data_IF_330074268070
#
_entry.id   IF_330074268070
#
_cell.length_a   1.000
_cell.length_b   1.000
_cell.length_c   1.000
_cell.angle_alpha   90.00
_cell.angle_beta   90.00
_cell.angle_gamma   90.00
#
_symmetry.space_group_name_H-M   'P 1'
#
loop_
_entity.id
_entity.type
_entity.pdbx_description
1 polymer ?
#
# COMPACT_ATOMS: atom_id res chain seq x y z
N UNK A 1 -15.43 -7.04 3.76
CA UNK A 1 -16.01 -5.91 2.93
C UNK A 1 -16.31 -6.18 0.84
N UNK A 2 -15.65 -7.34 0.86
CA UNK A 2 -15.74 -7.64 -0.38
C UNK A 2 -17.02 -7.42 -1.10
N UNK A 3 -18.08 -7.84 -0.41
CA UNK A 3 -19.69 -7.77 -1.09
C UNK A 3 -20.07 -6.40 -1.10
N UNK A 4 -19.59 -5.82 -0.54
CA UNK A 4 -20.08 -4.05 -0.29
C UNK A 4 -19.37 -3.36 -1.33
N UNK A 5 -18.15 -3.48 -1.67
CA UNK A 5 -17.22 -2.84 -2.70
C UNK A 5 -17.97 -3.46 -3.92
N UNK A 6 -18.37 -4.58 -4.50
CA UNK A 6 -18.61 -5.43 -5.50
C UNK A 6 -19.85 -4.76 -5.97
N UNK A 7 -21.01 -4.05 -4.93
CA UNK A 7 -22.06 -3.64 -5.35
C UNK A 7 -22.25 -2.45 -6.11
N UNK A 8 -20.54 -1.61 -5.61
CA UNK A 8 -20.45 -0.25 -6.87
C UNK A 8 -19.64 -0.32 -7.79
N UNK A 9 -18.68 -1.54 -8.11
CA UNK A 9 -18.18 -2.49 -9.21
C UNK A 9 -16.80 -1.65 -9.66
N UNK A 10 -16.36 -0.77 -8.56
CA UNK A 10 -15.16 0.68 -8.73
C UNK A 10 -14.08 -0.43 -9.71
N UNK A 11 -13.57 0.97 -11.21
CA UNK A 11 -12.15 0.33 -11.37
C UNK A 11 -11.10 0.68 -9.90
N UNK A 12 -11.33 1.30 -9.51
CA UNK A 12 -10.07 2.09 -8.48
C UNK A 12 -10.63 2.01 -7.03
N UNK A 13 -9.82 1.59 -6.03
CA UNK A 13 -10.12 1.79 -4.36
C UNK A 13 -9.10 2.21 -3.59
N UNK A 14 -9.41 3.62 -3.10
CA UNK A 14 -8.33 4.34 -2.34
C UNK A 14 -8.46 3.87 -0.97
N UNK A 15 -7.65 3.71 -0.20
CA UNK A 15 -7.43 3.24 1.28
C UNK A 15 -6.66 4.40 1.91
N UNK A 16 -7.12 4.45 3.29
CA UNK A 16 -6.79 5.62 3.96
C UNK A 16 -6.76 5.61 5.39
N UNK A 17 -5.62 5.74 6.33
CA UNK A 17 -5.70 5.74 7.35
C UNK A 17 -6.93 6.68 7.99
N UNK A 18 -7.42 6.42 8.82
CA UNK A 18 -8.08 7.40 9.49
C UNK A 18 -7.63 8.11 10.85
N UNK A 19 -6.26 7.98 11.09
CA UNK A 19 -5.87 8.02 12.36
C UNK A 19 -4.85 9.17 12.04
N UNK A 20 -4.16 9.72 10.97
CA UNK A 20 -3.42 10.98 10.31
C UNK A 20 -4.18 12.08 10.22
N UNK A 21 -3.50 13.14 10.56
CA UNK A 21 -4.01 14.79 10.28
C UNK A 21 -3.04 15.23 9.29
N UNK A 22 -3.52 15.46 8.39
CA UNK A 22 -2.70 15.86 7.26
C UNK A 22 -3.57 16.40 5.88
N UNK A 23 -3.36 17.21 4.96
CA UNK A 23 -3.84 17.64 4.15
C UNK A 23 -2.97 16.87 2.81
N UNK A 24 -4.01 16.00 1.66
CA UNK A 24 -3.36 15.92 0.35
C UNK A 24 -4.48 16.17 -0.75
N UNK A 25 -4.15 16.01 -1.81
CA UNK A 25 -4.91 15.94 -3.05
C UNK A 25 -4.75 14.74 -3.19
N UNK A 26 -5.44 13.82 -3.33
CA UNK A 26 -6.00 12.08 -3.81
C UNK A 26 -5.62 12.24 -5.41
N UNK A 27 -6.80 13.40 -5.95
CA UNK A 27 -6.84 13.03 -7.74
C UNK A 27 -5.38 13.06 -7.95
N UNK A 28 -3.80 13.89 -7.63
CA UNK A 28 -2.71 13.68 -7.94
C UNK A 28 -2.50 12.45 -8.41
N UNK A 29 -2.55 11.07 -7.07
CA UNK A 29 -2.13 10.41 -6.46
C UNK A 29 -3.14 9.09 -7.69
N UNK A 30 -4.26 9.71 -7.21
CA UNK A 30 -5.34 8.43 -8.30
C UNK A 30 -4.62 8.65 -10.05
N UNK A 31 -4.45 10.00 -10.56
CA UNK A 31 -4.16 9.95 -12.13
C UNK A 31 -2.62 9.54 -12.33
N UNK A 32 -1.78 9.15 -11.60
CA UNK A 32 -0.46 8.81 -11.33
C UNK A 32 -0.70 7.07 -11.44
N UNK A 33 -1.26 6.80 -10.55
CA UNK A 33 -1.91 5.32 -10.24
C UNK A 33 -2.27 4.62 -12.13
N UNK A 34 -3.52 5.68 -12.44
CA UNK A 34 -3.66 5.44 -13.70
C UNK A 34 -2.97 5.55 -15.20
N UNK A 35 -1.98 6.55 -14.86
CA UNK A 35 -0.92 6.77 -16.25
C UNK A 35 0.27 5.96 -16.21
N UNK A 36 0.38 5.30 -15.08
CA UNK A 36 1.19 4.06 -14.98
C UNK A 36 0.91 2.65 -15.07
N UNK A 37 -0.74 2.75 -15.26
CA UNK A 37 -1.67 1.18 -14.75
C UNK A 37 -1.20 0.46 -13.81
N UNK A 38 -0.75 0.95 -12.76
CA UNK A 38 -0.14 0.25 -11.45
C UNK A 38 -0.77 -0.90 -10.57
N UNK A 39 -0.51 -1.86 -10.42
CA UNK A 39 -1.62 -2.58 -9.63
C UNK A 39 -2.05 -2.42 -8.33
N UNK A 40 -1.19 -1.37 -7.66
CA UNK A 40 -1.28 -0.99 -6.43
C UNK A 40 0.04 0.35 -6.40
N UNK A 41 -0.57 1.51 -6.05
CA UNK A 41 0.03 2.72 -5.96
C UNK A 41 0.11 2.85 -4.22
N UNK A 42 1.55 3.30 -3.74
CA UNK A 42 1.15 3.82 -2.30
C UNK A 42 2.12 5.16 -1.76
N UNK A 43 1.57 6.20 -1.08
CA UNK A 43 1.68 7.43 -0.95
C UNK A 43 3.12 7.19 0.40
N UNK A 44 4.26 7.82 -0.22
CA UNK A 44 5.52 7.71 0.52
C UNK A 44 5.89 9.11 1.01
N UNK A 45 6.68 9.07 2.02
CA UNK A 45 7.20 10.07 2.34
C UNK A 45 8.88 9.81 3.23
N UNK A 46 10.11 10.84 2.90
CA UNK A 46 11.14 10.24 3.10
C UNK A 46 11.37 10.75 4.84
N UNK A 47 11.24 9.90 5.58
CA UNK A 47 11.71 10.11 7.14
C UNK A 47 13.14 9.90 7.59
N UNK A 48 13.52 10.63 8.40
CA UNK A 48 15.06 10.47 8.76
C UNK A 48 15.05 9.22 9.71
N UNK A 49 16.30 8.33 9.00
CA UNK A 49 16.74 6.71 9.28
C UNK A 49 16.53 6.11 10.58
N UNK A 50 16.61 7.27 11.79
CA UNK A 50 16.66 6.68 12.95
C UNK A 50 15.10 6.74 13.83
N UNK A 51 14.22 7.03 12.67
CA UNK A 51 12.57 7.28 13.00
C UNK A 51 11.63 5.71 12.10
N UNK A 52 12.28 5.68 11.03
CA UNK A 52 12.08 5.07 10.11
C UNK A 52 11.41 3.31 10.44
N UNK A 53 12.03 3.06 11.72
CA UNK A 53 11.62 1.81 12.38
C UNK A 53 10.08 1.61 12.87
N UNK A 54 9.05 2.84 12.91
CA UNK A 54 8.23 2.96 13.60
C UNK A 54 6.43 2.88 12.50
N UNK A 55 7.54 2.95 10.61
CA UNK A 55 6.61 2.57 10.08
C UNK A 55 6.81 1.40 8.39
N UNK A 56 5.95 1.39 7.83
CA UNK A 56 6.08 0.15 6.65
C UNK A 56 7.59 1.15 5.74
N UNK A 57 8.20 0.18 5.80
CA UNK A 57 9.34 0.83 4.62
C UNK A 57 9.66 -0.07 3.78
N UNK A 58 9.84 1.15 2.68
CA UNK A 58 10.10 0.09 1.50
C UNK A 58 11.27 0.75 0.39
N UNK A 59 11.25 0.01 -0.48
CA UNK A 59 12.34 0.15 -1.56
C UNK A 59 12.26 0.28 -3.12
N UNK A 60 12.29 1.09 -3.72
CA UNK A 60 11.69 1.08 -5.18
C UNK A 60 13.09 1.16 -5.95
N UNK A 61 13.09 0.45 -7.15
CA UNK A 61 13.95 1.19 -8.63
C UNK A 61 14.02 2.07 -9.09
N UNK A 62 14.93 2.69 -9.91
CA UNK A 62 15.11 3.75 -10.45
C UNK A 62 13.81 4.50 -11.36
N UNK A 63 12.76 3.30 -11.66
CA UNK A 63 11.83 3.53 -12.21
C UNK A 63 10.33 4.13 -10.95
N UNK A 64 10.41 3.94 -9.91
CA UNK A 64 9.36 4.01 -8.68
C UNK A 64 9.00 3.09 -8.48
N UNK A 65 9.04 1.37 -9.71
CA UNK A 65 8.72 0.37 -8.67
C UNK A 65 9.16 -0.30 -7.76
N UNK A 66 8.10 -0.80 -6.96
CA UNK A 66 8.37 -0.63 -5.27
C UNK A 66 9.40 -2.43 -5.61
N UNK A 67 10.00 -2.52 -5.32
CA UNK A 67 11.07 -4.11 -4.98
C UNK A 67 11.10 -4.66 -3.70
N UNK A 68 11.02 -3.88 -2.30
CA UNK A 68 10.85 -4.63 -1.07
C UNK A 68 10.09 -3.73 0.01
N UNK A 69 9.10 -4.51 0.53
CA UNK A 69 8.61 -4.07 1.34
C UNK A 69 8.81 -4.26 2.77
N UNK A 70 8.98 -3.22 3.93
CA UNK A 70 8.72 -4.11 5.58
C UNK A 70 7.94 -3.79 6.34
N UNK A 71 7.29 -3.94 7.30
CA UNK A 71 6.67 -3.43 8.29
C UNK A 71 7.47 -3.72 9.35
N UNK A 72 7.44 -1.75 9.95
CA UNK A 72 8.19 -1.71 10.98
C UNK A 72 9.49 -2.60 11.07
N UNK A 73 10.68 -2.03 10.35
CA UNK A 73 12.09 -3.11 10.19
C UNK A 73 12.87 -2.58 11.63
N UNK A 74 13.79 -3.63 12.11
CA UNK A 74 14.15 -3.11 13.31
C UNK A 74 15.60 -2.56 13.02
N UNK A 75 16.06 -2.87 11.75
CA UNK A 75 17.09 -2.19 10.97
C UNK A 75 16.56 -1.90 9.00
N UNK A 76 15.89 -0.78 9.82
CA UNK A 76 15.95 0.16 8.09
C UNK A 76 16.66 0.15 6.57
N UNK A 77 16.64 0.03 5.59
CA UNK A 77 17.48 0.00 4.18
C UNK A 77 16.81 1.22 3.68
N UNK A 78 15.86 1.66 4.16
CA UNK A 78 15.24 2.76 2.82
C UNK A 78 14.73 4.27 4.08
N UNK A 79 14.72 5.47 3.75
CA UNK A 79 13.67 6.48 4.36
C UNK A 79 12.49 6.81 3.64
N UNK A 80 12.14 6.01 2.67
CA UNK A 80 10.68 5.72 2.15
C UNK A 80 9.90 4.95 2.91
N UNK A 81 8.59 6.37 3.87
CA UNK A 81 7.81 5.73 4.54
C UNK A 81 6.54 5.38 4.11
N UNK A 82 6.24 4.74 4.31
CA UNK A 82 4.53 4.68 3.72
C UNK A 82 3.45 5.45 4.57
N UNK A 83 2.81 6.02 4.47
CA UNK A 83 1.82 6.85 5.04
C UNK A 83 0.29 5.59 5.37
N UNK A 84 0.44 4.54 4.91
CA UNK A 84 -0.86 3.74 4.78
C UNK A 84 -1.97 4.12 4.27
N UNK A 85 -1.33 5.13 3.00
CA UNK A 85 -2.75 5.53 2.10
C UNK A 85 -2.27 4.69 0.65
N UNK A 86 -2.87 4.34 -0.17
CA UNK A 86 -3.06 3.10 -1.21
C UNK A 86 -4.32 3.14 -2.36
N UNK A 87 -3.78 3.43 -3.40
CA UNK A 87 -4.66 3.37 -4.55
C UNK A 87 -4.66 2.01 -5.00
N UNK A 88 -5.58 1.12 -5.29
CA UNK A 88 -5.65 -0.15 -5.73
C UNK A 88 -6.23 -0.43 -7.26
N UNK A 89 -6.29 -1.31 -8.33
CA UNK A 89 -7.49 -1.85 -9.29
C UNK A 89 -7.86 -2.51 -8.08
N UNK A 90 -9.37 -2.65 -8.18
CA UNK A 90 -10.15 -3.04 -7.73
C UNK A 90 -10.02 -5.12 -7.57
N UNK A 91 -10.22 -5.44 -8.91
CA UNK A 91 -9.69 -6.71 -8.75
C UNK A 91 -8.45 -7.36 -8.74
N UNK A 92 -7.50 -6.41 -8.36
CA UNK A 92 -6.55 -6.66 -7.71
C UNK A 92 -6.32 -7.21 -6.37
N UNK A 93 -6.86 -5.64 -5.75
CA UNK A 93 -7.02 -6.15 -4.18
C UNK A 93 -7.65 -6.72 -3.94
N UNK A 94 -9.08 -7.20 -4.66
CA UNK A 94 -10.32 -8.54 -4.37
C UNK A 94 -9.27 -9.76 -4.53
N UNK A 95 -8.14 -10.41 -4.95
CA UNK A 95 -7.43 -11.38 -5.59
C UNK A 95 -6.68 -11.24 -4.00
N UNK A 96 -6.15 -10.43 -3.92
CA UNK A 96 -4.89 -10.81 -2.62
C UNK A 96 -5.59 -10.64 -1.43
N UNK A 97 -6.85 -10.10 -1.13
CA UNK A 97 -7.43 -10.36 -0.06
C UNK A 97 -7.96 -11.82 0.21
N UNK A 98 -8.31 -12.30 -1.14
CA UNK A 98 -8.70 -13.36 -1.28
C UNK A 98 -7.72 -14.55 -0.90
N UNK A 99 -6.30 -14.03 -1.35
CA UNK A 99 -5.55 -15.05 -1.45
C UNK A 99 -4.97 -15.06 0.38
N UNK A 100 -4.63 -14.02 1.09
CA UNK A 100 -4.48 -13.24 2.03
C UNK A 100 -5.65 -14.54 3.14
N UNK A 101 -6.83 -13.97 3.13
CA UNK A 101 -7.88 -14.90 3.98
C UNK A 101 -7.36 -16.42 3.77
N UNK A 102 -6.91 -16.88 2.76
CA UNK A 102 -6.55 -18.17 3.09
C UNK A 102 -5.34 -18.81 3.15
N UNK A 103 -4.14 -17.80 3.61
CA UNK A 103 -2.86 -17.97 3.97
C UNK A 103 -3.04 -18.35 4.95
N UNK A 104 -2.57 -19.36 5.88
CA UNK A 104 -1.96 -19.70 7.43
C UNK A 104 -1.41 -18.80 8.18
N UNK A 105 -1.46 -18.27 9.27
CA UNK A 105 -0.79 -17.59 9.96
C UNK A 105 -1.13 -15.74 9.76
N UNK A 106 -1.67 -15.84 8.54
CA UNK A 106 -1.33 -14.34 8.24
C UNK A 106 -2.09 -13.73 9.41
N UNK A 107 -2.26 -12.24 9.42
CA UNK A 107 -2.50 -11.27 10.31
C UNK A 107 -3.70 -10.23 9.39
N UNK A 108 -3.93 -10.32 8.34
CA UNK A 108 -4.77 -9.72 7.68
C UNK A 108 -4.63 -8.47 7.56
N UNK A 109 -3.22 -7.66 7.43
CA UNK A 109 -2.70 -6.36 7.63
C UNK A 109 -1.97 -6.37 6.69
N UNK A 110 -2.56 -5.39 5.70
CA UNK A 110 -2.24 -4.56 4.51
C UNK A 110 -0.48 -4.45 4.17
N UNK A 111 -0.01 -3.99 5.73
CA UNK A 111 1.57 -3.86 5.53
C UNK A 111 2.60 -5.40 5.41
N UNK A 112 1.45 -6.03 6.26
CA UNK A 112 2.83 -7.38 6.78
C UNK A 112 2.33 -8.32 5.54
N UNK A 113 1.24 -8.41 5.76
CA UNK A 113 0.84 -9.60 4.19
C UNK A 113 0.39 -9.39 3.11
N UNK A 114 -0.98 -8.50 3.22
CA UNK A 114 -1.01 -7.95 1.89
C UNK A 114 -0.28 -7.60 0.85
N UNK A 115 0.14 -6.06 1.16
CA UNK A 115 1.51 -5.83 0.16
C UNK A 115 2.82 -6.86 -0.41
N UNK A 116 3.32 -7.14 1.10
CA UNK A 116 4.22 -8.38 0.73
C UNK A 116 3.49 -9.23 -0.40
N UNK A 117 2.55 -10.28 -0.38
CA UNK A 117 2.14 -10.75 -1.16
C UNK A 117 1.68 -10.34 -2.38
N UNK A 118 1.96 -8.83 -3.16
CA UNK A 118 1.90 -8.39 -4.11
C UNK A 118 3.44 -8.55 -4.86
N UNK A 119 4.42 -8.81 -4.03
CA UNK A 119 6.00 -8.47 -4.45
C UNK A 119 6.33 -9.47 -4.73
#
# INVERSE_FOLDING_TARGET
>A
NINFIDQYAPEYVLILSGDHIYKMNYSIMIDFHKEIDADCTISVIDVPIKEASRFGILSSDESGKIIDFEEKPKKPKSTQASMGIYVFKWSKLKKYLEIDDKTPGSSSDFGKDVIPLML
#
